data_IF_659945664829
#
_entry.id   IF_659945664829
#
_cell.length_a   1.000
_cell.length_b   1.000
_cell.length_c   1.000
_cell.angle_alpha   90.00
_cell.angle_beta   90.00
_cell.angle_gamma   90.00
#
_symmetry.space_group_name_H-M   'P 1'
#
loop_
_entity.id
_entity.type
_entity.pdbx_description
1 polymer ?
#
# COMPACT_ATOMS: atom_id res chain seq x y z
N UNK A 1 12.57 2.28 -46.62
CA UNK A 1 12.67 1.24 -46.13
C UNK A 1 12.39 1.47 -44.46
N UNK A 2 11.17 1.63 -44.14
CA UNK A 2 10.44 1.75 -43.20
C UNK A 2 10.38 0.95 -41.79
N UNK A 3 11.88 1.23 -40.98
CA UNK A 3 11.84 0.37 -39.74
C UNK A 3 10.96 0.28 -39.03
N UNK A 4 10.64 -0.77 -39.02
CA UNK A 4 9.06 -0.66 -37.58
C UNK A 4 9.60 -1.61 -37.04
N UNK A 5 9.76 -0.12 -35.93
CA UNK A 5 10.50 -0.40 -34.85
C UNK A 5 9.54 -1.27 -33.83
N UNK A 6 9.65 -2.03 -33.63
CA UNK A 6 9.03 -2.92 -32.57
C UNK A 6 8.53 -1.54 -31.38
N UNK A 7 7.32 -1.16 -31.60
CA UNK A 7 7.26 0.19 -30.40
C UNK A 7 6.76 -1.16 -29.21
N UNK A 8 7.86 -1.01 -28.36
CA UNK A 8 6.86 -1.15 -26.92
C UNK A 8 5.70 -0.92 -26.66
N UNK A 9 4.52 -1.86 -26.96
CA UNK A 9 3.30 -1.15 -26.19
C UNK A 9 3.15 -0.22 -25.06
N UNK A 10 2.58 0.71 -25.31
CA UNK A 10 2.42 1.87 -24.12
C UNK A 10 1.83 1.49 -23.20
N UNK A 11 0.67 0.14 -23.40
CA UNK A 11 0.13 -0.36 -22.02
C UNK A 11 0.95 -1.22 -20.97
N UNK A 12 1.70 -1.73 -21.68
CA UNK A 12 2.68 -2.28 -20.84
C UNK A 12 3.00 -2.21 -19.81
N UNK A 13 3.80 -1.00 -19.51
CA UNK A 13 4.50 0.05 -18.45
C UNK A 13 3.32 0.01 -17.02
N UNK A 14 1.87 0.53 -17.79
CA UNK A 14 0.68 0.26 -17.00
C UNK A 14 0.56 -1.01 -16.32
N UNK A 15 0.86 -2.22 -17.04
CA UNK A 15 0.39 -3.65 -15.81
C UNK A 15 1.66 -3.63 -15.27
N UNK A 16 2.45 -3.21 -15.45
CA UNK A 16 3.65 -3.45 -14.50
C UNK A 16 3.34 -2.50 -13.49
N UNK A 17 2.68 -1.32 -13.78
CA UNK A 17 2.60 -0.66 -12.37
C UNK A 17 1.46 -1.20 -11.32
N UNK A 18 0.62 -1.81 -12.53
CA UNK A 18 -1.03 -2.22 -11.26
C UNK A 18 -0.10 -3.48 -10.73
N UNK A 19 0.56 -4.41 -11.21
CA UNK A 19 1.00 -5.38 -11.23
C UNK A 19 2.43 -5.43 -9.33
N UNK A 20 2.73 -4.37 -9.54
CA UNK A 20 3.39 -3.71 -8.68
C UNK A 20 3.07 -3.24 -7.13
N UNK A 21 2.49 -2.17 -7.94
CA UNK A 21 1.21 -1.68 -6.54
C UNK A 21 0.24 -2.67 -5.97
N UNK A 22 -0.49 -3.88 -6.98
CA UNK A 22 -1.20 -4.86 -6.44
C UNK A 22 -0.08 -5.50 -5.28
N UNK A 23 0.95 -5.77 -5.99
CA UNK A 23 2.00 -6.14 -4.62
C UNK A 23 2.19 -5.81 -3.22
N UNK A 24 2.49 -3.88 -3.31
CA UNK A 24 2.55 -3.22 -2.26
C UNK A 24 1.19 -3.12 -1.81
N UNK A 25 0.30 -3.55 -2.06
CA UNK A 25 -1.37 -3.22 -1.78
C UNK A 25 -1.46 -4.66 -0.82
N UNK A 26 -0.69 -6.04 -1.32
CA UNK A 26 -0.82 -7.34 -0.51
C UNK A 26 -0.19 -7.02 0.44
N UNK A 27 0.78 -6.02 0.58
CA UNK A 27 2.29 -6.31 1.68
C UNK A 27 1.18 -5.44 2.74
N UNK A 28 0.46 -4.17 2.66
CA UNK A 28 0.32 -3.03 3.49
C UNK A 28 -1.23 -3.39 3.83
N UNK A 29 -2.12 -3.68 2.93
CA UNK A 29 -3.65 -3.62 3.27
C UNK A 29 -4.01 -5.39 4.27
N UNK A 30 -3.54 -5.97 3.44
CA UNK A 30 -3.91 -7.25 3.64
C UNK A 30 -3.07 -7.73 5.00
N UNK A 31 -2.12 -6.86 5.78
CA UNK A 31 -1.74 -7.21 6.94
C UNK A 31 -2.91 -7.47 7.89
N UNK A 32 -4.26 -6.70 8.18
CA UNK A 32 -5.09 -7.54 9.46
C UNK A 32 -5.40 -7.99 9.17
N UNK A 33 -5.35 -8.89 8.32
CA UNK A 33 -5.76 -10.39 8.33
C UNK A 33 -4.92 -11.75 9.31
N UNK A 34 -3.79 -11.05 9.64
CA UNK A 34 -2.44 -11.80 9.91
C UNK A 34 -2.61 -11.59 11.79
N UNK A 35 -3.18 -9.98 11.98
CA UNK A 35 -2.89 -9.40 13.22
C UNK A 35 -3.75 -10.79 14.26
N UNK A 36 -4.47 -11.51 14.22
CA UNK A 36 -5.48 -11.61 14.97
C UNK A 36 -4.83 -13.30 15.18
N UNK A 37 -4.23 -14.15 13.85
CA UNK A 37 -3.24 -15.31 13.98
C UNK A 37 -1.90 -15.09 14.38
N UNK A 38 -1.56 -14.12 14.36
CA UNK A 38 0.07 -13.98 15.05
C UNK A 38 -0.32 -13.36 16.46
N UNK A 39 -1.10 -13.05 17.42
CA UNK A 39 -1.63 -12.60 18.26
C UNK A 39 -1.65 -14.05 19.08
N UNK A 40 -2.40 -14.90 18.57
CA UNK A 40 -2.79 -16.41 19.19
C UNK A 40 -1.52 -17.03 19.37
N UNK A 41 -0.60 -16.80 18.42
CA UNK A 41 0.38 -17.70 18.00
C UNK A 41 1.60 -17.25 18.72
N UNK A 42 1.68 -16.19 19.00
CA UNK A 42 2.73 -15.39 19.77
C UNK A 42 1.98 -14.51 21.44
N UNK A 43 1.22 -14.92 21.53
CA UNK A 43 0.53 -13.82 22.76
C UNK A 43 0.77 -12.62 22.68
N UNK A 44 0.89 -12.11 21.23
CA UNK A 44 1.25 -10.21 21.48
C UNK A 44 0.04 -9.71 21.53
N UNK A 45 -0.30 -8.45 22.20
CA UNK A 45 -1.51 -7.87 22.01
C UNK A 45 -1.21 -6.64 20.47
N UNK A 46 -2.54 -5.80 20.66
CA UNK A 46 -3.21 -5.65 19.48
C UNK A 46 -1.82 -4.15 18.97
N UNK A 47 -2.02 -3.10 20.13
CA UNK A 47 -0.74 -2.60 19.61
C UNK A 47 0.55 -2.82 19.38
N UNK A 48 1.05 -3.91 19.68
CA UNK A 48 2.64 -4.46 19.37
C UNK A 48 2.33 -4.97 17.92
N UNK A 49 1.21 -5.46 17.86
CA UNK A 49 1.34 -5.99 16.17
C UNK A 49 1.41 -4.84 15.42
N UNK A 50 0.24 -3.75 15.72
CA UNK A 50 0.17 -2.72 14.69
C UNK A 50 1.28 -1.64 14.37
N UNK A 51 2.16 -1.89 15.57
CA UNK A 51 3.62 -1.03 16.03
C UNK A 51 4.49 -1.50 14.69
N UNK A 52 4.29 -2.95 14.02
CA UNK A 52 4.96 -3.22 13.05
C UNK A 52 4.28 -2.65 11.54
N UNK A 53 3.00 -2.04 11.40
CA UNK A 53 2.32 -1.98 10.38
C UNK A 53 2.33 0.01 10.43
N UNK A 54 2.82 0.61 11.66
CA UNK A 54 3.76 1.88 11.96
C UNK A 54 4.86 1.77 11.18
N UNK A 55 5.74 1.10 11.54
CA UNK A 55 6.98 0.88 11.13
C UNK A 55 7.02 0.62 9.47
N UNK A 56 6.16 -0.39 9.00
CA UNK A 56 6.53 -0.28 7.77
C UNK A 56 6.01 0.82 6.56
N UNK A 57 4.50 1.07 7.35
CA UNK A 57 4.38 2.98 6.43
C UNK A 57 5.42 3.52 6.67
N UNK A 58 6.57 3.90 7.56
CA UNK A 58 6.93 4.70 7.70
C UNK A 58 8.31 4.72 6.69
N UNK A 59 8.88 3.73 7.14
CA UNK A 59 9.99 2.69 6.12
C UNK A 59 9.62 2.89 4.54
N UNK A 60 8.46 2.34 4.40
CA UNK A 60 8.07 2.62 3.07
C UNK A 60 8.08 3.58 2.56
N UNK A 61 6.94 4.82 3.33
CA UNK A 61 7.26 6.17 2.65
C UNK A 61 8.92 6.84 2.69
N UNK A 62 10.04 6.41 3.29
CA UNK A 62 11.03 7.46 3.58
C UNK A 62 11.64 6.97 2.14
N UNK A 63 11.16 5.25 1.96
CA UNK A 63 12.33 4.86 0.87
C UNK A 63 11.64 4.98 -0.68
N UNK A 64 10.47 5.81 -0.64
CA UNK A 64 9.84 6.20 -1.59
C UNK A 64 11.31 7.43 -2.34
N UNK A 65 11.13 8.47 -1.89
CA UNK A 65 12.23 9.06 -1.86
C UNK A 65 13.75 8.81 -2.71
N UNK A 66 14.74 7.97 -1.91
CA UNK A 66 15.65 7.37 -2.28
C UNK A 66 15.15 6.09 -3.57
N UNK A 67 14.18 5.73 -3.96
CA UNK A 67 13.75 4.86 -5.19
C UNK A 67 13.44 5.65 -6.15
N UNK A 68 13.19 6.96 -6.12
CA UNK A 68 13.20 8.10 -7.14
C UNK A 68 14.23 8.11 -7.75
N UNK A 69 15.37 8.70 -6.88
CA UNK A 69 16.36 9.07 -7.22
C UNK A 69 17.37 7.66 -8.40
N UNK A 70 16.71 6.82 -7.98
CA UNK A 70 17.64 5.58 -8.02
C UNK A 70 17.00 5.60 -9.68
N UNK A 71 15.88 5.36 -9.52
CA UNK A 71 15.03 4.92 -10.59
C UNK A 71 15.46 5.77 -11.70
N UNK A 72 15.92 7.04 -11.22
CA UNK A 72 15.98 8.01 -12.57
C UNK A 72 17.46 7.98 -12.90
N UNK A 73 18.63 7.69 -12.10
CA UNK A 73 19.84 6.60 -12.61
C UNK A 73 19.84 5.64 -12.81
N UNK A 74 19.07 4.61 -12.23
CA UNK A 74 19.45 3.03 -12.42
C UNK A 74 18.52 2.73 -13.52
N UNK A 75 17.45 3.24 -13.97
CA UNK A 75 16.00 2.86 -14.81
C UNK A 75 15.26 2.46 -13.52
N UNK A 76 14.01 2.32 -14.07
CA UNK A 76 12.96 1.52 -13.23
C UNK A 76 12.44 0.38 -12.71
N UNK A 77 13.25 -0.54 -13.98
CA UNK A 77 12.94 -2.04 -14.23
C UNK A 77 14.17 -2.70 -12.83
N UNK A 78 15.43 -1.54 -12.63
CA UNK A 78 16.12 -2.79 -11.76
C UNK A 78 15.72 -2.38 -10.20
N UNK A 79 15.34 -0.85 -10.29
CA UNK A 79 14.50 -0.47 -8.43
C UNK A 79 13.61 -1.24 -8.45
N UNK A 80 12.90 -2.04 -9.31
CA UNK A 80 11.59 -2.43 -8.98
C UNK A 80 12.02 -3.79 -8.72
N UNK A 81 13.02 -4.44 -9.43
CA UNK A 81 13.31 -5.71 -9.18
C UNK A 81 14.30 -6.28 -8.15
N UNK A 82 14.94 -4.92 -7.70
CA UNK A 82 15.91 -5.05 -6.15
C UNK A 82 15.26 -5.00 -4.88
N UNK A 83 13.88 -3.86 -5.43
CA UNK A 83 13.24 -3.61 -4.27
C UNK A 83 12.03 -4.56 -3.88
N UNK A 84 12.08 -5.72 -5.13
CA UNK A 84 10.56 -6.26 -4.93
C UNK A 84 11.60 -7.54 -4.53
N UNK A 85 12.69 -8.06 -4.93
CA UNK A 85 13.43 -9.10 -4.03
C UNK A 85 13.63 -8.95 -2.59
N UNK A 86 13.77 -7.87 -1.95
CA UNK A 86 14.03 -7.58 -0.74
C UNK A 86 12.55 -7.15 0.35
N UNK A 87 11.66 -6.77 -0.45
CA UNK A 87 10.21 -6.87 -0.13
C UNK A 87 9.63 -8.56 0.23
N UNK A 88 9.79 -9.29 -1.16
CA UNK A 88 9.48 -10.85 -0.59
C UNK A 88 10.40 -11.27 0.16
N UNK A 89 11.80 -11.03 0.54
CA UNK A 89 12.56 -11.47 1.52
C UNK A 89 12.08 -11.16 2.76
N UNK A 90 12.29 -9.89 3.13
CA UNK A 90 11.56 -9.39 4.35
C UNK A 90 9.94 -10.53 5.06
N UNK A 91 9.25 -10.41 3.73
CA UNK A 91 7.36 -10.78 4.33
C UNK A 91 8.31 -12.41 4.71
N UNK A 92 8.98 -13.20 3.42
CA UNK A 92 9.18 -14.61 3.54
C UNK A 92 9.61 -15.13 4.81
N UNK A 93 10.53 -14.23 5.83
CA UNK A 93 11.77 -14.20 6.44
C UNK A 93 10.53 -13.98 7.58
N UNK A 94 9.85 -13.76 7.65
CA UNK A 94 8.77 -13.24 8.85
C UNK A 94 7.86 -14.99 9.11
N UNK A 95 7.90 -15.96 7.84
CA UNK A 95 7.76 -17.03 8.19
C UNK A 95 8.64 -18.12 8.79
N UNK A 96 9.88 -17.48 9.44
CA UNK A 96 10.93 -18.47 9.82
C UNK A 96 11.03 -18.19 11.60
N UNK A 97 10.27 -17.42 11.75
CA UNK A 97 10.22 -16.46 13.62
C UNK A 97 9.42 -17.83 14.25
N UNK A 98 10.18 -18.02 14.80
CA UNK A 98 9.56 -19.74 15.37
C UNK A 98 8.74 -18.87 16.73
N UNK A 99 7.80 -19.50 16.84
CA UNK A 99 6.39 -19.26 17.86
C UNK A 99 7.27 -19.85 19.79
N UNK A 100 6.87 -19.28 20.53
CA UNK A 100 7.01 -19.35 21.69
C UNK A 100 6.25 -20.59 21.96
N UNK A 101 6.87 -21.51 23.46
CA UNK A 101 5.66 -22.62 23.84
C UNK A 101 4.40 -22.41 24.19
N UNK A 102 3.31 -22.72 22.99
CA UNK A 102 2.24 -22.97 23.48
C UNK A 102 1.03 -22.80 25.23
N UNK A 103 2.16 -23.60 25.80
CA UNK A 103 1.94 -24.15 26.99
C UNK A 103 2.23 -22.35 27.86
N UNK A 104 3.31 -21.88 27.52
CA UNK A 104 4.05 -20.74 28.14
C UNK A 104 2.61 -19.14 28.04
N UNK A 105 2.48 -19.35 26.76
CA UNK A 105 1.31 -18.58 26.46
C UNK A 105 0.26 -18.76 27.31
N UNK A 106 -0.47 -19.70 27.17
CA UNK A 106 -1.78 -20.21 27.39
C UNK A 106 -1.57 -20.22 29.26
N UNK A 107 -0.41 -20.23 29.62
CA UNK A 107 -0.38 -19.90 31.06
C UNK A 107 -0.09 -18.38 31.53
N UNK A 108 -0.15 -17.36 30.66
CA UNK A 108 -0.12 -16.41 30.41
C UNK A 108 0.66 -15.64 31.23
N UNK A 109 0.96 -14.56 32.15
CA UNK A 109 2.01 -13.43 33.25
C UNK A 109 3.10 -12.53 32.47
N UNK A 110 4.33 -12.34 33.33
CA UNK A 110 5.51 -11.95 33.11
C UNK A 110 6.24 -12.98 31.81
N UNK A 111 6.56 -14.14 32.21
CA UNK A 111 7.21 -15.19 31.56
C UNK A 111 5.99 -14.91 29.81
N UNK A 112 4.75 -15.38 29.84
CA UNK A 112 4.22 -14.84 28.62
C UNK A 112 5.04 -13.56 27.83
N UNK A 113 4.72 -12.78 28.13
CA UNK A 113 4.98 -11.76 27.55
C UNK A 113 6.75 -11.46 27.23
N UNK A 114 7.78 -11.93 27.99
CA UNK A 114 8.86 -12.04 27.85
C UNK A 114 9.23 -12.90 27.27
N UNK A 115 8.68 -13.98 26.65
CA UNK A 115 8.45 -14.94 25.71
C UNK A 115 8.42 -14.46 24.23
N UNK A 116 7.14 -13.53 24.01
CA UNK A 116 6.74 -12.91 22.80
C UNK A 116 7.79 -11.56 23.19
N UNK A 117 8.36 -11.16 23.20
CA UNK A 117 9.27 -9.95 23.26
C UNK A 117 10.24 -10.22 22.51
N UNK A 118 11.29 -11.48 22.40
CA UNK A 118 12.24 -11.49 21.54
C UNK A 118 12.37 -11.88 20.22
N UNK A 119 10.65 -11.95 19.57
CA UNK A 119 10.36 -12.39 18.71
C UNK A 119 9.69 -11.35 18.02
N UNK A 120 8.78 -10.34 18.59
CA UNK A 120 8.78 -9.37 18.14
C UNK A 120 9.29 -8.31 17.56
N UNK A 121 10.74 -8.05 17.76
CA UNK A 121 11.64 -7.65 17.24
C UNK A 121 11.79 -7.76 15.49
N UNK A 122 11.72 -9.19 15.55
CA UNK A 122 12.24 -9.95 14.40
C UNK A 122 10.83 -9.52 13.42
N UNK A 123 9.33 -9.37 13.58
CA UNK A 123 8.37 -8.85 13.03
C UNK A 123 8.53 -7.61 12.16
N UNK A 124 9.24 -6.33 13.21
CA UNK A 124 9.88 -5.36 13.05
C UNK A 124 10.71 -5.30 12.22
N UNK A 125 11.46 -5.52 12.23
CA UNK A 125 12.85 -5.59 11.36
C UNK A 125 12.39 -6.17 10.33
N UNK A 126 12.13 -8.01 9.98
CA UNK A 126 11.33 -8.08 8.72
C UNK A 126 10.39 -7.44 8.13
N UNK A 127 9.19 -7.55 8.79
CA UNK A 127 7.60 -6.92 7.92
C UNK A 127 8.23 -5.52 7.71
N UNK A 128 8.71 -4.77 8.71
CA UNK A 128 8.37 -3.37 9.19
C UNK A 128 9.40 -2.55 8.33
N UNK A 129 10.90 -3.37 8.58
CA UNK A 129 12.02 -2.31 7.83
C UNK A 129 12.26 -3.01 6.65
N UNK A 130 12.66 -4.42 6.51
CA UNK A 130 13.08 -5.01 5.42
C UNK A 130 11.93 -4.73 4.05
N UNK A 131 10.88 -5.59 4.26
CA UNK A 131 9.72 -5.48 3.74
C UNK A 131 8.93 -4.03 2.90
N UNK A 132 9.03 -3.24 4.06
CA UNK A 132 8.70 -1.91 4.00
C UNK A 132 9.95 -0.68 3.19
N UNK A 133 11.32 -1.33 3.62
CA UNK A 133 12.13 -0.96 2.27
C UNK A 133 12.42 -1.35 0.95
N UNK A 134 11.61 -2.73 0.90
CA UNK A 134 11.94 -2.91 -0.67
C UNK A 134 10.10 -2.75 -1.41
N UNK A 135 8.87 -2.39 -0.82
CA UNK A 135 7.75 -1.81 -1.05
C UNK A 135 7.96 -0.43 -1.28
N UNK A 136 8.52 0.70 -1.00
CA UNK A 136 9.23 1.69 -1.02
C UNK A 136 9.44 1.85 -2.86
N UNK A 137 10.80 0.74 -2.87
CA UNK A 137 10.92 0.84 -4.35
C UNK A 137 11.04 0.12 -4.95
N UNK A 138 9.36 -0.66 -5.15
CA UNK A 138 8.66 -0.83 -5.92
C UNK A 138 7.66 -0.07 -6.51
N UNK A 139 7.01 0.94 -5.42
CA UNK A 139 5.73 1.65 -5.20
C UNK A 139 6.07 2.92 -6.28
N UNK A 140 7.29 3.96 -6.27
CA UNK A 140 7.35 4.65 -6.63
C UNK A 140 7.91 4.96 -8.39
N UNK A 141 8.74 4.19 -9.00
CA UNK A 141 8.95 3.65 -10.25
C UNK A 141 7.87 3.48 -11.40
N UNK A 142 6.97 2.84 -10.86
CA UNK A 142 5.94 2.62 -11.84
C UNK A 142 4.97 4.09 -12.05
N UNK A 143 4.93 4.62 -10.92
CA UNK A 143 4.42 6.02 -10.59
C UNK A 143 5.02 7.01 -11.52
N UNK A 144 5.92 7.03 -11.14
CA UNK A 144 7.10 8.06 -12.10
C UNK A 144 7.08 7.63 -13.71
N UNK A 145 6.81 6.68 -13.91
CA UNK A 145 7.44 6.01 -15.46
C UNK A 145 5.51 5.97 -16.09
N UNK A 146 4.67 5.36 -15.56
CA UNK A 146 3.47 5.42 -16.46
C UNK A 146 3.23 6.74 -16.92
N UNK A 147 2.97 8.32 -16.32
CA UNK A 147 2.50 9.21 -16.82
C UNK A 147 3.86 9.39 -18.27
N UNK A 148 4.81 9.10 -18.43
CA UNK A 148 5.66 9.45 -19.53
C UNK A 148 5.55 8.76 -20.88
N UNK A 149 4.56 7.63 -20.75
CA UNK A 149 4.32 7.03 -21.69
C UNK A 149 2.65 7.31 -22.14
N UNK A 150 2.04 8.46 -21.37
CA UNK A 150 0.73 8.49 -21.27
C UNK A 150 0.64 10.24 -21.35
N UNK A 151 1.44 10.94 -21.84
CA UNK A 151 1.11 12.20 -22.17
C UNK A 151 0.15 12.81 -22.56
N UNK A 152 -0.65 12.01 -22.81
CA UNK A 152 -2.21 12.42 -23.09
C UNK A 152 -3.34 12.10 -22.11
N UNK A 153 -2.98 11.64 -21.22
CA UNK A 153 -3.93 11.15 -19.98
C UNK A 153 -2.97 10.86 -18.81
N UNK A 154 -2.14 11.85 -18.27
CA UNK A 154 -1.41 11.64 -17.33
C UNK A 154 -1.72 10.97 -16.25
N UNK A 155 -3.09 11.92 -15.61
CA UNK A 155 -3.53 11.32 -14.49
C UNK A 155 -4.21 9.98 -14.30
N UNK A 156 -4.99 9.58 -15.38
CA UNK A 156 -5.41 8.23 -15.84
C UNK A 156 -4.20 7.24 -15.73
N UNK A 157 -2.99 7.44 -16.16
CA UNK A 157 -1.84 6.59 -16.42
C UNK A 157 -1.34 6.61 -14.84
N UNK A 158 -1.32 7.41 -14.50
CA UNK A 158 -0.89 7.29 -12.60
C UNK A 158 -1.91 6.62 -11.54
N UNK A 159 -3.52 7.37 -11.85
CA UNK A 159 -4.35 6.19 -11.10
C UNK A 159 -4.53 4.38 -11.13
N UNK A 160 -4.36 4.39 -12.71
CA UNK A 160 -4.49 3.15 -13.16
C UNK A 160 -2.96 1.88 -12.23
N UNK A 161 -1.84 2.89 -11.56
CA UNK A 161 -0.33 2.62 -11.54
C UNK A 161 -0.71 2.24 -10.18
N UNK A 162 -1.99 3.26 -9.09
CA UNK A 162 -1.70 3.15 -7.90
C UNK A 162 -2.86 2.22 -7.36
N UNK A 163 -3.82 2.16 -8.35
CA UNK A 163 -5.47 1.57 -8.16
C UNK A 163 -4.75 0.02 -7.48
N UNK A 164 -3.57 -0.74 -8.28
CA UNK A 164 -3.43 -2.08 -7.84
C UNK A 164 -3.23 -2.19 -6.21
N UNK A 165 -2.74 -1.17 -5.11
CA UNK A 165 -3.01 -1.15 -3.59
C UNK A 165 -4.38 -1.66 -3.22
N UNK A 166 -5.04 -1.28 -3.85
CA UNK A 166 -6.64 -1.46 -3.39
C UNK A 166 -6.84 -3.06 -3.51
N UNK A 167 -6.65 -3.32 -5.17
CA UNK A 167 -7.08 -4.97 -5.74
C UNK A 167 -6.02 -5.60 -5.17
N UNK A 168 -4.93 -5.31 -3.92
CA UNK A 168 -4.11 -6.18 -3.42
C UNK A 168 -5.05 -6.71 -2.04
N UNK A 169 -5.32 -5.84 -1.84
CA UNK A 169 -6.33 -6.45 -0.30
C UNK A 169 -7.36 -7.27 -0.63
N UNK A 170 -8.11 -7.24 -1.86
CA UNK A 170 -9.44 -7.20 -1.94
C UNK A 170 -8.96 -9.13 -2.34
N UNK A 171 -7.77 -9.64 -3.30
CA UNK A 171 -7.34 -10.65 -3.51
C UNK A 171 -6.89 -11.62 -2.80
N UNK A 172 -6.05 -10.54 -1.57
CA UNK A 172 -5.67 -11.34 -0.17
C UNK A 172 -6.08 -11.59 0.80
N UNK A 173 -7.05 -11.10 0.98
CA UNK A 173 -7.83 -11.19 2.21
C UNK A 173 -8.50 -12.25 2.51
N UNK A 174 -8.97 -13.13 1.16
CA UNK A 174 -10.07 -14.23 1.09
C UNK A 174 -8.87 -15.25 1.02
N UNK A 175 -8.13 -15.42 0.14
CA UNK A 175 -6.95 -16.11 0.05
C UNK A 175 -5.99 -16.65 1.22
N UNK A 176 -5.29 -15.39 1.93
CA UNK A 176 -5.20 -15.71 3.06
C UNK A 176 -5.92 -16.05 4.58
N UNK A 177 -7.03 -15.95 4.58
CA UNK A 177 -8.28 -16.38 5.61
C UNK A 177 -8.24 -18.19 5.05
N UNK A 178 -8.29 -18.30 3.93
CA UNK A 178 -8.49 -19.34 3.56
C UNK A 178 -7.06 -20.38 3.84
N UNK A 179 -5.96 -19.88 3.40
CA UNK A 179 -4.68 -20.40 3.84
C UNK A 179 -4.55 -20.48 5.46
N UNK A 180 -4.85 -19.34 5.94
CA UNK A 180 -4.71 -19.51 7.69
C UNK A 180 -5.71 -20.24 8.18
N UNK A 181 -6.54 -21.22 8.06
CA UNK A 181 -7.75 -21.52 8.12
C UNK A 181 -7.59 -23.07 7.84
N UNK A 182 -6.99 -23.64 6.39
CA UNK A 182 -5.73 -24.50 6.02
C UNK A 182 -4.80 -25.11 7.15
N UNK A 183 -4.04 -24.46 7.11
CA UNK A 183 -2.54 -24.88 7.94
C UNK A 183 -2.66 -24.29 9.43
N UNK A 184 -3.34 -23.68 10.04
CA UNK A 184 -3.76 -23.57 11.08
C UNK A 184 -3.04 -22.59 11.96
N UNK A 185 -1.93 -21.59 10.97
CA UNK A 185 -1.28 -20.78 11.69
C UNK A 185 -0.83 -19.69 10.15
N UNK A 186 -0.37 -18.65 10.45
CA UNK A 186 -0.51 -17.34 9.85
C UNK A 186 1.54 -17.51 9.01
N UNK A 187 2.23 -18.21 10.00
CA UNK A 187 3.32 -18.40 9.25
C UNK A 187 3.77 -19.05 7.86
N UNK A 188 3.20 -20.39 7.91
CA UNK A 188 2.95 -20.59 5.90
C UNK A 188 2.39 -19.63 5.24
N UNK A 189 1.87 -18.75 5.61
CA UNK A 189 0.91 -18.44 4.41
C UNK A 189 2.20 -16.95 4.28
N UNK A 190 2.65 -16.40 5.19
CA UNK A 190 3.78 -15.51 4.86
C UNK A 190 4.73 -15.80 3.92
N UNK A 191 5.38 -17.63 4.03
CA UNK A 191 5.89 -17.94 3.23
C UNK A 191 5.42 -17.80 1.26
N UNK A 192 3.93 -18.16 1.43
CA UNK A 192 3.17 -18.26 0.22
C UNK A 192 2.93 -17.40 -0.55
N UNK A 193 2.76 -15.75 0.21
CA UNK A 193 2.65 -15.00 0.03
C UNK A 193 3.87 -14.32 -0.60
N UNK A 194 4.67 -14.69 -0.02
CA UNK A 194 6.49 -13.75 -0.45
C UNK A 194 6.99 -14.15 -1.62
N UNK A 195 6.54 -15.59 -1.72
CA UNK A 195 7.32 -16.21 -2.66
C UNK A 195 6.03 -15.95 -4.10
N UNK A 196 5.14 -15.91 -3.86
CA UNK A 196 3.68 -14.58 -4.77
C UNK A 196 4.37 -13.58 -5.15
N UNK A 197 4.09 -12.73 -4.04
CA UNK A 197 4.83 -11.27 -4.46
C UNK A 197 6.08 -10.96 -4.87
N UNK A 198 7.50 -12.06 -5.04
CA UNK A 198 8.34 -11.96 -5.78
C UNK A 198 8.48 -12.37 -7.25
N UNK A 199 7.51 -13.45 -7.26
CA UNK A 199 6.91 -13.61 -9.14
C UNK A 199 6.65 -12.58 -9.85
N UNK A 200 5.34 -11.76 -8.93
CA UNK A 200 4.57 -10.69 -9.34
C UNK A 200 5.15 -9.26 -9.30
N UNK A 201 6.28 -9.43 -8.69
CA UNK A 201 6.83 -7.77 -8.96
C UNK A 201 8.04 -8.46 -10.03
N UNK A 202 8.91 -9.59 -10.01
CA UNK A 202 9.89 -9.66 -11.42
C UNK A 202 9.01 -9.55 -13.11
N UNK A 203 7.80 -9.59 -12.73
CA UNK A 203 6.84 -9.71 -13.84
C UNK A 203 7.02 -8.15 -13.83
N UNK A 204 6.72 -6.96 -13.17
CA UNK A 204 5.98 -6.30 -13.17
C UNK A 204 7.63 -5.48 -13.16
N UNK A 205 8.50 -5.94 -12.62
CA UNK A 205 10.19 -5.14 -13.20
C UNK A 205 10.05 -5.05 -14.78
N UNK A 206 10.04 -6.64 -14.89
CA UNK A 206 10.05 -6.90 -17.02
C UNK A 206 9.02 -5.98 -17.87
N UNK A 207 8.13 -5.43 -17.02
CA UNK A 207 7.25 -4.57 -17.67
C UNK A 207 8.20 -3.63 -18.02
N UNK A 208 8.21 -2.82 -16.94
CA UNK A 208 8.72 -1.92 -16.73
C UNK A 208 9.85 -1.08 -17.78
N UNK A 209 9.30 0.07 -18.72
CA UNK A 209 10.92 0.43 -19.25
C UNK A 209 10.56 2.36 -19.31
N UNK A 210 11.60 2.66 -19.57
CA UNK A 210 11.33 4.29 -19.38
C UNK A 210 11.22 4.62 -21.22
N UNK A 211 9.97 5.37 -21.78
CA UNK A 211 9.92 5.66 -23.39
C UNK A 211 11.17 6.65 -23.81
N UNK A 212 11.53 6.07 -25.10
CA UNK A 212 12.74 7.00 -25.84
C UNK A 212 12.27 8.74 -25.38
N UNK A 213 13.34 9.63 -25.40
CA UNK A 213 13.43 10.89 -25.17
C UNK A 213 12.27 11.15 -26.11
N UNK A 214 11.89 12.43 -26.04
CA UNK A 214 10.88 13.13 -26.83
C UNK A 214 9.69 11.99 -27.50
N UNK A 215 9.47 10.84 -26.65
CA UNK A 215 8.12 10.03 -26.70
C UNK A 215 7.03 11.02 -27.06
N UNK A 216 6.02 10.91 -27.96
CA UNK A 216 5.10 11.08 -27.95
C UNK A 216 3.77 9.81 -28.46
N UNK A 217 2.65 9.88 -28.32
CA UNK A 217 1.30 8.97 -28.66
C UNK A 217 0.87 9.24 -30.01
N UNK A 218 0.81 8.24 -30.83
CA UNK A 218 0.51 8.77 -32.23
C UNK A 218 -0.57 9.26 -32.40
N UNK A 219 -0.81 10.35 -32.44
CA UNK A 219 -2.08 11.06 -32.84
C UNK A 219 -1.88 12.56 -31.90
N UNK A 220 -0.90 12.72 -31.12
CA UNK A 220 -1.74 13.05 -30.22
C UNK A 220 -0.32 14.53 -29.94
N UNK A 221 -0.61 15.78 -30.56
CA UNK A 221 0.23 17.30 -30.11
C UNK A 221 0.01 17.43 -28.80
N UNK A 222 1.22 18.23 -28.50
CA UNK A 222 1.33 19.04 -27.35
C UNK A 222 0.39 20.40 -27.06
N UNK A 223 -0.43 20.86 -26.33
CA UNK A 223 -1.23 21.72 -26.08
C UNK A 223 -0.33 22.99 -26.83
N UNK A 224 -0.74 23.80 -27.20
CA UNK A 224 0.07 24.98 -27.77
C UNK A 224 0.49 25.68 -26.54
N UNK A 225 1.46 26.50 -26.18
CA UNK A 225 1.51 27.31 -24.91
C UNK A 225 0.57 28.28 -24.62
N UNK A 226 0.00 28.58 -23.69
CA UNK A 226 -0.71 29.48 -23.66
C UNK A 226 0.01 30.62 -23.51
N UNK A 227 -0.53 31.63 -24.86
CA UNK A 227 0.18 33.84 -24.89
C UNK A 227 0.93 33.78 -26.21
N UNK A 228 1.24 34.03 -26.91
CA UNK A 228 1.57 34.39 -28.60
C UNK A 228 2.87 35.10 -27.74
N UNK A 229 4.07 34.91 -26.56
CA UNK A 229 5.27 35.07 -26.28
C UNK A 229 6.22 33.71 -27.55
N UNK A 230 7.70 34.10 -28.02
CA UNK A 230 8.09 33.04 -28.83
C UNK A 230 8.62 32.16 -27.42
N UNK A 231 8.42 31.35 -28.12
CA UNK A 231 8.32 30.04 -27.45
C UNK A 231 10.32 29.80 -26.88
N UNK A 232 10.10 30.66 -25.46
CA UNK A 232 11.08 30.04 -24.86
C UNK A 232 10.72 28.29 -25.03
N UNK A 233 12.25 27.84 -25.09
CA UNK A 233 12.09 25.91 -24.65
C UNK A 233 12.08 26.06 -23.02
N UNK A 234 10.92 25.47 -22.75
CA UNK A 234 10.38 25.52 -21.70
C UNK A 234 10.92 23.88 -21.10
N UNK A 235 12.14 24.53 -20.17
CA UNK A 235 12.90 22.68 -19.75
C UNK A 235 11.88 22.48 -18.59
N UNK A 236 11.74 21.56 -18.03
CA UNK A 236 11.56 20.86 -17.04
C UNK A 236 12.70 21.28 -16.02
N UNK A 237 11.72 21.72 -15.23
CA UNK A 237 12.33 21.77 -13.13
C UNK A 237 13.20 20.63 -13.08
N UNK A 238 14.49 21.10 -12.41
CA UNK A 238 15.45 20.30 -12.36
C UNK A 238 14.96 20.02 -10.76
N UNK A 239 15.34 18.34 -10.06
CA UNK A 239 14.92 18.64 -8.66
C UNK A 239 15.14 19.96 -7.88
N UNK A 240 16.43 20.30 -7.97
CA UNK A 240 16.88 21.32 -6.94
C UNK A 240 16.18 22.91 -6.80
N UNK A 241 16.05 22.79 -8.45
CA UNK A 241 15.20 24.25 -8.50
C UNK A 241 13.21 23.98 -8.00
N UNK A 242 13.20 22.82 -8.29
CA UNK A 242 11.44 22.04 -7.56
C UNK A 242 11.43 22.39 -6.20
N UNK A 243 12.50 22.20 -5.67
CA UNK A 243 12.19 22.31 -3.71
C UNK A 243 12.73 23.28 -3.41
N UNK A 244 12.98 24.42 -4.10
CA UNK A 244 13.33 25.83 -3.97
C UNK A 244 12.34 26.53 -4.02
N UNK A 245 11.27 26.47 -5.29
CA UNK A 245 10.05 26.60 -5.02
C UNK A 245 8.99 26.78 -3.97
N UNK A 246 8.05 27.77 -3.44
CA UNK A 246 7.22 27.41 -1.72
C UNK A 246 6.10 26.71 -2.77
N UNK A 247 5.70 26.69 -3.63
CA UNK A 247 4.47 25.69 -4.38
C UNK A 247 5.02 24.00 -4.10
N UNK A 248 6.01 23.64 -4.15
CA UNK A 248 6.32 22.62 -3.61
C UNK A 248 6.11 21.80 -2.16
N UNK A 249 6.63 22.80 -1.12
CA UNK A 249 6.03 23.16 -0.17
C UNK A 249 4.75 22.93 0.37
N UNK A 250 4.15 24.18 -0.30
CA UNK A 250 2.19 24.10 0.11
C UNK A 250 1.58 22.55 -0.40
N UNK A 251 2.26 21.80 -1.65
CA UNK A 251 2.12 20.93 -1.75
C UNK A 251 2.55 19.67 -1.14
N UNK A 252 3.54 19.57 -0.32
CA UNK A 252 3.77 18.79 0.66
C UNK A 252 2.81 18.84 1.63
N UNK A 253 2.37 19.82 2.75
CA UNK A 253 2.24 20.13 3.64
C UNK A 253 0.16 20.00 3.33
N UNK A 254 -0.15 20.24 2.29
CA UNK A 254 -1.12 19.85 1.75
C UNK A 254 -1.67 18.09 1.94
N UNK A 255 -0.31 17.07 0.83
CA UNK A 255 -0.77 16.05 1.20
C UNK A 255 -0.46 15.51 2.56
N UNK A 256 0.37 16.40 3.22
CA UNK A 256 0.59 15.41 4.68
C UNK A 256 -0.52 15.68 5.54
N UNK A 257 -1.08 17.11 5.57
CA UNK A 257 -2.23 17.21 6.06
C UNK A 257 -3.83 15.97 5.84
N UNK A 258 -3.71 15.92 4.80
CA UNK A 258 -4.81 14.94 3.71
C UNK A 258 -4.75 13.67 4.42
N UNK A 259 -3.35 12.88 3.59
CA UNK A 259 -3.04 11.93 4.53
C UNK A 259 -2.91 11.69 6.16
N UNK A 260 -2.69 12.16 6.92
CA UNK A 260 -2.84 12.44 8.32
C UNK A 260 -4.20 12.29 8.69
N UNK A 261 -4.78 13.02 8.32
CA UNK A 261 -6.47 13.17 8.66
C UNK A 261 -6.92 11.97 7.84
N UNK A 262 -6.62 11.25 6.66
CA UNK A 262 -7.69 10.63 6.29
C UNK A 262 -7.16 8.67 6.88
N UNK A 263 -5.71 8.78 7.19
CA UNK A 263 -5.76 7.52 7.95
C UNK A 263 -6.38 7.34 9.52
N UNK A 264 -6.31 9.04 10.10
CA UNK A 264 -6.56 8.49 11.63
C UNK A 264 -8.11 8.71 11.22
N UNK A 265 -8.68 8.87 10.51
CA UNK A 265 -10.61 9.12 10.22
C UNK A 265 -10.58 7.50 10.23
N UNK A 266 -10.04 6.90 9.39
CA UNK A 266 -10.22 5.55 8.75
C UNK A 266 -9.85 4.39 10.02
N UNK A 267 -8.89 4.59 10.92
CA UNK A 267 -8.60 3.60 12.07
C UNK A 267 -9.66 4.03 13.16
N UNK A 268 -10.07 5.42 13.28
CA UNK A 268 -11.18 5.13 14.18
C UNK A 268 -12.86 5.29 13.73
N UNK A 269 -12.90 5.00 13.21
CA UNK A 269 -14.85 4.88 12.38
C UNK A 269 -15.24 4.06 12.68
N UNK A 270 -14.51 2.45 12.46
CA UNK A 270 -15.30 1.25 13.03
C UNK A 270 -14.99 1.91 14.42
N UNK A 271 -13.86 2.13 15.70
CA UNK A 271 -14.28 1.92 17.16
C UNK A 271 -15.22 2.89 17.15
N UNK A 272 -15.42 3.80 16.62
CA UNK A 272 -16.49 5.26 17.32
C UNK A 272 -18.17 4.39 16.77
N UNK A 273 -18.24 3.84 15.77
CA UNK A 273 -19.48 3.00 15.25
C UNK A 273 -19.78 1.84 16.43
N UNK A 274 -19.01 1.78 16.75
CA UNK A 274 -18.79 0.42 17.77
C UNK A 274 -19.89 1.12 19.38
N UNK A 275 -18.87 2.45 19.69
CA UNK A 275 -19.09 2.66 20.84
C UNK A 275 -20.38 3.89 20.67
N UNK A 276 -20.65 4.03 19.76
CA UNK A 276 -22.11 4.93 19.74
C UNK A 276 -22.85 3.76 19.61
N UNK A 277 -23.39 2.58 19.30
CA UNK A 277 -24.08 1.78 18.92
C UNK A 277 -24.62 0.94 20.19
N UNK A 278 -23.40 0.88 20.59
CA UNK A 278 -22.78 0.26 21.87
C UNK A 278 -23.75 0.88 23.42
N UNK A 279 -24.02 2.64 23.28
CA UNK A 279 -24.10 3.38 24.16
C UNK A 279 -25.59 3.48 23.92
N UNK A 280 -26.24 3.07 22.56
CA UNK A 280 -27.27 3.24 22.30
C UNK A 280 -28.09 2.05 22.94
N UNK A 281 -27.59 0.79 22.79
CA UNK A 281 -28.35 -0.77 23.05
C UNK A 281 -28.03 -0.71 24.65
N UNK A 282 -27.46 -0.38 25.23
CA UNK A 282 -27.38 0.04 26.51
C UNK A 282 -28.45 0.73 27.22
N UNK A 283 -28.70 1.97 26.98
CA UNK A 283 -29.78 3.21 26.98
C UNK A 283 -31.43 2.39 26.81
N UNK A 284 -31.50 1.61 25.47
CA UNK A 284 -32.55 0.80 25.15
C UNK A 284 -32.88 -0.55 25.33
N UNK A 285 -31.68 -0.88 26.52
CA UNK A 285 -32.21 -2.23 27.24
C UNK A 285 -31.84 -1.79 28.58
N UNK A 286 -31.42 -0.55 29.05
CA UNK A 286 -31.42 -0.29 30.58
C UNK A 286 -30.35 -1.23 31.25
N UNK A 287 -28.86 -1.34 30.37
CA UNK A 287 -27.91 -1.65 30.91
C UNK A 287 -27.43 -0.73 31.57
N UNK A 288 -26.26 -1.31 32.61
CA UNK A 288 -25.72 -0.40 33.39
C UNK A 288 -24.16 -0.08 32.70
N UNK A 289 -23.81 -0.76 32.25
CA UNK A 289 -22.07 -1.05 31.16
C UNK A 289 -22.05 -1.86 29.91
N UNK A 290 -21.33 -1.36 29.25
CA UNK A 290 -21.02 -2.11 27.74
C UNK A 290 -20.28 -3.48 28.16
N UNK A 291 -20.24 -4.01 29.00
CA UNK A 291 -19.61 -5.21 29.72
C UNK A 291 -21.06 -5.79 29.90
N UNK A 292 -21.95 -5.56 29.79
CA UNK A 292 -23.37 -6.46 30.17
C UNK A 292 -24.15 -6.62 29.40
N UNK A 293 -23.87 -6.19 27.98
CA UNK A 293 -24.11 -6.28 26.53
C UNK A 293 -23.73 -7.91 26.38
N UNK A 294 -24.82 -8.56 26.12
CA UNK A 294 -24.79 -10.25 25.42
C UNK A 294 -23.19 -10.65 24.32
N UNK A 295 -22.74 -11.60 24.71
CA UNK A 295 -21.83 -11.67 23.42
C UNK A 295 -22.30 -11.59 22.17
N UNK A 296 -23.58 -12.14 21.98
CA UNK A 296 -24.11 -12.35 20.70
C UNK A 296 -24.45 -11.15 20.12
N UNK A 297 -24.92 -10.05 20.45
CA UNK A 297 -25.51 -8.68 20.21
C UNK A 297 -24.01 -8.13 20.53
N UNK A 298 -23.38 -7.90 20.90
CA UNK A 298 -21.78 -7.54 20.84
C UNK A 298 -21.26 -7.16 19.73
N UNK A 299 -21.37 -9.07 18.93
CA UNK A 299 -20.85 -9.47 17.46
C UNK A 299 -21.50 -8.80 16.46
N UNK A 300 -23.14 -8.61 16.96
CA UNK A 300 -24.11 -8.01 15.88
C UNK A 300 -23.45 -6.13 15.61
N UNK A 301 -23.56 -5.98 16.76
CA UNK A 301 -23.05 -4.59 17.14
C UNK A 301 -21.65 -4.11 15.86
N UNK A 302 -20.71 -5.27 16.37
CA UNK A 302 -19.54 -4.87 15.96
C UNK A 302 -19.23 -5.41 14.19
N UNK A 303 -19.79 -6.51 13.83
CA UNK A 303 -20.73 -6.59 12.43
C UNK A 303 -21.35 -5.27 11.31
N UNK A 304 -22.15 -4.63 12.14
CA UNK A 304 -22.92 -3.18 11.57
C UNK A 304 -21.80 -2.12 11.42
N UNK A 305 -20.71 -1.87 12.67
CA UNK A 305 -19.99 -1.30 12.62
C UNK A 305 -19.02 -1.05 11.54
N UNK A 306 -18.74 -2.86 10.91
CA UNK A 306 -18.03 -2.74 10.19
C UNK A 306 -18.33 -2.89 8.66
N UNK A 307 -19.43 -2.25 8.64
CA UNK A 307 -19.93 -1.90 6.89
C UNK A 307 -19.19 -0.57 6.78
N UNK A 308 -19.60 -0.06 7.21
CA UNK A 308 -18.90 1.83 6.83
C UNK A 308 -17.58 2.12 6.77
N UNK A 309 -16.50 1.10 7.23
CA UNK A 309 -15.09 1.25 6.63
C UNK A 309 -14.93 0.18 4.96
N UNK A 310 -16.06 -0.24 5.49
CA UNK A 310 -15.52 -1.57 4.03
C UNK A 310 -16.62 -0.52 2.66
N UNK A 311 -17.60 0.36 3.23
CA UNK A 311 -18.06 1.31 1.50
C UNK A 311 -16.91 2.42 1.38
N UNK A 312 -16.12 2.64 2.23
CA UNK A 312 -15.17 3.53 2.44
C UNK A 312 -13.74 3.47 1.33
N UNK A 313 -13.67 2.05 1.66
CA UNK A 313 -12.86 0.94 0.60
C UNK A 313 -13.16 1.34 -0.39
N UNK A 314 -14.67 0.76 -1.01
CA UNK A 314 -15.03 0.59 -2.31
C UNK A 314 -14.98 2.42 -2.61
N UNK A 315 -15.01 3.43 -1.98
CA UNK A 315 -15.30 4.47 -2.81
C UNK A 315 -14.13 5.26 -2.71
N UNK A 316 -12.77 4.57 -2.03
CA UNK A 316 -11.43 5.37 -2.34
C UNK A 316 -10.85 4.17 -3.36
N UNK A 317 -11.03 2.95 -3.47
CA UNK A 317 -10.92 2.16 -4.78
C UNK A 317 -11.18 2.76 -5.85
N UNK A 318 -12.54 3.12 -5.94
CA UNK A 318 -13.35 4.49 -7.21
C UNK A 318 -12.65 5.70 -7.58
N UNK A 319 -12.38 6.09 -6.39
CA UNK A 319 -12.03 7.64 -6.84
C UNK A 319 -10.54 7.95 -7.62
N UNK A 320 -9.61 6.29 -7.57
CA UNK A 320 -8.65 6.23 -8.03
C UNK A 320 -8.54 5.94 -9.71
N UNK A 321 -9.85 5.74 -10.21
CA UNK A 321 -10.25 5.29 -11.15
C UNK A 321 -10.95 6.58 -11.89
N UNK A 322 -11.81 6.86 -11.16
CA UNK A 322 -13.06 8.23 -11.96
C UNK A 322 -12.14 9.35 -11.99
N UNK A 323 -11.44 9.98 -10.87
CA UNK A 323 -10.74 11.25 -10.50
C UNK A 323 -9.87 11.47 -11.78
N UNK A 324 -9.07 10.55 -12.08
CA UNK A 324 -8.33 11.08 -13.07
C UNK A 324 -8.34 11.02 -14.53
N UNK A 325 -9.53 10.70 -14.75
CA UNK A 325 -10.09 11.26 -16.27
C UNK A 325 -11.15 12.65 -16.44
N UNK A 326 -11.09 12.66 -15.25
CA UNK A 326 -12.00 14.26 -14.90
C UNK A 326 -10.74 15.04 -14.97
N UNK A 327 -9.99 15.23 -14.12
CA UNK A 327 -8.42 15.55 -14.20
C UNK A 327 -8.12 16.26 -15.71
N UNK A 328 -7.69 14.93 -16.54
CA UNK A 328 -7.27 14.98 -17.25
C UNK A 328 -8.25 16.21 -18.87
N UNK A 329 -9.67 16.23 -18.06
CA UNK A 329 -10.37 17.09 -18.98
C UNK A 329 -10.47 18.44 -18.47
N UNK A 330 -10.53 18.50 -17.33
CA UNK A 330 -10.70 19.69 -16.83
C UNK A 330 -9.65 20.96 -16.39
N UNK A 331 -8.12 20.67 -16.36
CA UNK A 331 -6.89 20.73 -15.69
C UNK A 331 -6.85 20.45 -14.89
N UNK A 332 -5.44 20.21 -14.15
CA UNK A 332 -5.38 20.05 -12.95
C UNK A 332 -5.04 21.40 -12.21
#
# INVERSE_FOLDING_TARGET
MSQTQTTFPRWIPLLGGLLGSTACGLLLYAFSVFIRPLMAQFGWTVPQVAMAYSIICLVFGLMTFPAGRLSDKYGPRNVVLIGGIIMAFGFYMVSTIKPPDPAVIAAGGEAAKAAGRSQLWLLYLYYGVIAGFGGGCVYLPPIATAPKWWPDRRALATGFTVVGLGLGSFIMAPMATGLINHYGSALPVFRIVGIAMLIIVVIAALCLKVPPAGYKPAGWNPPAPAGGATAKATRDFTYEESKATPQFWLLWVAYFCGSFAGLMCIGLIAKHGIDAMSLKYIADKGLATIKNIPPADAKAIAMAAAVAPSTLGIFNAAVHIMVGPLIDKIGS
#
